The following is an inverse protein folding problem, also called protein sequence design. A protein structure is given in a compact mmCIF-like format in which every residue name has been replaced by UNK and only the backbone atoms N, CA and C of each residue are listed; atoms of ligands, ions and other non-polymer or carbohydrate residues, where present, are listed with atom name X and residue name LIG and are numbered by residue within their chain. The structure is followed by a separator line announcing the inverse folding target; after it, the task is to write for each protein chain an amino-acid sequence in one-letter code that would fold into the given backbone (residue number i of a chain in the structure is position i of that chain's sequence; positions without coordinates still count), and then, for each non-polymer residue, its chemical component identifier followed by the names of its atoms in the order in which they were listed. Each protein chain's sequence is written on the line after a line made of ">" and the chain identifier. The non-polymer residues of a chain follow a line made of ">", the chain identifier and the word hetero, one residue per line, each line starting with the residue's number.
data_IF_981945968147
#
_entry.id   IF_981945968147
#
_cell.length_a   1.000
_cell.length_b   1.000
_cell.length_c   1.000
_cell.angle_alpha   90.00
_cell.angle_beta   90.00
_cell.angle_gamma   90.00
#
_symmetry.space_group_name_H-M   'P 1'
#
loop_
_entity.id
_entity.type
_entity.pdbx_description
1 polymer ?
#
# COMPACT_ATOMS: atom_id res chain seq x y z
N UNK A 1 -3.34 -7.08 -0.83
CA UNK A 1 -2.58 -6.50 -1.45
C UNK A 1 -2.62 -5.42 -2.83
N UNK A 2 -3.06 -6.26 -3.89
CA UNK A 2 -3.33 -5.93 -5.37
C UNK A 2 -5.17 -4.97 -5.12
N UNK A 3 -5.81 -5.85 -4.35
CA UNK A 3 -7.13 -5.14 -4.47
C UNK A 3 -6.95 -3.54 -3.30
N UNK A 4 -6.37 -3.71 -2.71
CA UNK A 4 -5.79 -2.36 -2.05
C UNK A 4 -5.59 -0.95 -2.61
N UNK A 5 -4.39 -1.22 -3.26
CA UNK A 5 -4.11 0.00 -4.09
C UNK A 5 -4.77 -0.01 -5.27
N UNK A 6 -5.42 -1.30 -6.12
CA UNK A 6 -6.81 -0.96 -7.02
C UNK A 6 -7.73 -0.20 -6.47
N UNK A 7 -8.43 -0.72 -5.33
CA UNK A 7 -9.20 0.40 -4.52
C UNK A 7 -9.12 1.64 -4.33
N UNK A 8 -7.95 2.26 -3.90
CA UNK A 8 -7.44 3.52 -4.00
C UNK A 8 -7.25 4.66 -5.69
N UNK A 9 -6.12 3.71 -6.05
CA UNK A 9 -5.72 4.48 -7.39
C UNK A 9 -6.69 4.45 -9.34
N UNK A 10 -7.65 3.20 -8.87
CA UNK A 10 -8.60 2.96 -9.69
C UNK A 10 -9.69 3.12 -9.76
N UNK A 11 -10.67 2.94 -8.43
CA UNK A 11 -11.61 2.85 -8.36
C UNK A 11 -11.83 3.62 -7.58
N UNK A 12 -11.30 4.64 -6.89
CA UNK A 12 -11.78 5.98 -6.06
C UNK A 12 -12.18 5.56 -5.11
N UNK A 13 -12.05 4.55 -4.24
CA UNK A 13 -13.15 3.96 -3.46
C UNK A 13 -12.67 3.49 -2.32
N UNK A 14 -12.28 4.35 -0.82
CA UNK A 14 -11.53 3.93 0.07
C UNK A 14 -12.45 2.96 1.10
N UNK A 15 -13.55 2.96 1.36
CA UNK A 15 -14.58 1.74 1.79
C UNK A 15 -14.34 0.71 0.75
N UNK A 16 -13.98 0.48 0.09
CA UNK A 16 -13.40 -0.94 -0.99
C UNK A 16 -12.35 -1.21 -0.31
N UNK A 17 -10.78 -0.09 -0.16
CA UNK A 17 -9.67 -0.18 0.05
C UNK A 17 -9.35 -0.21 1.82
N UNK A 18 -10.45 0.03 2.33
CA UNK A 18 -11.01 -0.54 4.09
C UNK A 18 -10.76 -2.14 4.04
N UNK A 19 -11.22 -2.55 3.21
CA UNK A 19 -11.76 -4.37 2.69
C UNK A 19 -10.31 -4.98 2.88
N UNK A 20 -9.03 -4.53 2.68
CA UNK A 20 -7.40 -5.19 2.44
C UNK A 20 -6.68 -4.44 3.42
N UNK A 21 -7.65 -3.71 4.04
CA UNK A 21 -6.46 -2.86 5.14
C UNK A 21 -6.71 -3.46 6.50
N UNK A 22 -5.71 -3.41 7.67
CA UNK A 22 -5.60 -4.08 8.77
C UNK A 22 -6.64 -2.88 9.71
N UNK A 23 -6.98 -3.29 10.75
CA UNK A 23 -7.55 -2.49 11.54
C UNK A 23 -7.19 -0.98 11.46
N UNK A 24 -5.34 -1.49 11.61
CA UNK A 24 -4.54 -0.20 11.80
C UNK A 24 -4.69 0.73 10.84
N UNK A 25 -4.26 0.41 9.68
CA UNK A 25 -4.50 1.22 8.24
C UNK A 25 -5.95 1.21 8.18
N UNK A 26 -6.80 0.68 8.69
CA UNK A 26 -8.41 1.40 8.63
C UNK A 26 -8.26 2.74 9.28
N UNK A 27 -7.76 2.63 10.03
CA UNK A 27 -7.94 3.94 11.01
C UNK A 27 -7.06 5.19 10.61
N UNK A 28 -5.86 4.77 9.64
CA UNK A 28 -5.25 5.88 8.84
C UNK A 28 -6.18 6.40 7.92
N UNK A 29 -7.08 5.12 6.97
CA UNK A 29 -7.87 5.98 6.15
C UNK A 29 -8.68 6.42 6.40
N UNK A 30 -9.12 6.32 7.62
CA UNK A 30 -10.45 7.39 8.75
C UNK A 30 -9.73 8.82 8.31
N UNK A 31 -8.73 8.73 9.50
CA UNK A 31 -7.71 9.94 9.87
C UNK A 31 -7.43 10.83 8.45
N UNK A 32 -7.56 10.00 7.32
CA UNK A 32 -7.05 11.06 6.10
C UNK A 32 -7.78 11.73 5.42
N UNK A 33 -9.25 10.65 5.65
CA UNK A 33 -10.47 10.58 5.00
C UNK A 33 -10.78 11.08 3.35
N UNK A 34 -9.94 11.44 3.00
CA UNK A 34 -10.25 11.53 1.74
C UNK A 34 -9.05 10.70 0.77
N UNK A 35 -9.49 10.60 -0.77
CA UNK A 35 -8.36 10.04 -1.51
C UNK A 35 -7.24 10.51 -2.00
N UNK A 36 -7.12 11.50 -1.91
CA UNK A 36 -5.88 12.70 -2.11
C UNK A 36 -5.23 13.00 -1.05
N UNK A 37 -5.66 12.71 0.10
CA UNK A 37 -4.87 12.80 1.74
C UNK A 37 -4.26 11.61 1.99
N UNK A 38 -5.34 10.04 1.41
CA UNK A 38 -4.43 8.72 1.53
C UNK A 38 -3.43 8.50 0.71
N UNK A 39 -3.58 9.12 -0.72
CA UNK A 39 -2.35 9.13 -1.42
C UNK A 39 -1.16 9.60 -1.01
N UNK A 40 -1.37 10.74 -0.17
CA UNK A 40 -0.44 11.57 -0.27
C UNK A 40 0.32 11.79 1.00
N UNK A 41 -0.64 11.17 2.27
CA UNK A 41 -0.13 11.02 3.78
C UNK A 41 0.56 9.37 4.15
N UNK A 42 -0.44 8.64 3.52
CA UNK A 42 -0.25 6.53 3.60
C UNK A 42 0.64 6.43 2.38
N UNK A 43 0.03 6.56 1.28
CA UNK A 43 0.74 6.22 -0.37
C UNK A 43 2.35 6.69 -0.06
N UNK A 44 2.51 8.48 0.41
CA UNK A 44 3.42 8.96 -0.16
C UNK A 44 3.28 9.37 -1.35
N UNK A 45 2.70 9.81 -2.31
CA UNK A 45 2.61 9.92 -3.95
C UNK A 45 1.44 10.07 -4.75
N UNK A 46 1.06 11.11 -5.57
CA UNK A 46 0.19 11.18 -6.06
C UNK A 46 0.17 10.62 -7.46
N UNK A 47 -0.16 9.73 -8.39
CA UNK A 47 -0.64 9.05 -9.71
C UNK A 47 -1.64 9.75 -10.83
N UNK A 48 -1.23 10.07 -11.57
CA UNK A 48 -2.69 10.23 -12.51
C UNK A 48 -3.04 8.75 -12.96
N UNK A 49 -2.38 7.98 -13.29
CA UNK A 49 -1.97 6.69 -13.88
C UNK A 49 -1.10 5.34 -13.04
N UNK A 50 -1.61 4.42 -12.53
CA UNK A 50 -0.29 3.82 -12.29
C UNK A 50 -0.83 2.15 -12.12
N UNK A 51 0.39 1.67 -12.76
CA UNK A 51 0.80 0.45 -13.12
C UNK A 51 1.50 -0.48 -11.58
N UNK A 52 0.81 -1.27 -11.12
CA UNK A 52 1.26 -1.98 -9.70
C UNK A 52 1.95 -3.42 -9.95
N UNK A 53 3.23 -3.47 -9.37
CA UNK A 53 3.42 -4.94 -9.86
C UNK A 53 4.15 -5.39 -8.56
N UNK A 54 3.52 -6.29 -7.98
CA UNK A 54 4.28 -6.74 -6.85
C UNK A 54 5.83 -8.04 -6.59
N UNK A 55 6.96 -7.62 -6.44
CA UNK A 55 8.07 -8.51 -6.62
C UNK A 55 7.97 -9.62 -6.26
N UNK A 56 7.56 -10.82 -5.99
CA UNK A 56 7.25 -12.11 -5.44
C UNK A 56 8.49 -12.68 -4.79
N UNK A 57 9.90 -12.40 -5.26
CA UNK A 57 11.03 -12.30 -4.58
C UNK A 57 11.19 -12.02 -3.22
N UNK A 58 10.91 -10.85 -3.35
CA UNK A 58 11.18 -9.84 -1.89
C UNK A 58 10.07 -10.06 -0.90
N UNK A 59 8.85 -11.34 -1.29
CA UNK A 59 8.43 -11.44 0.13
C UNK A 59 8.86 -12.52 1.01
N UNK A 60 9.16 -11.76 2.05
CA UNK A 60 9.44 -12.52 3.44
C UNK A 60 9.29 -12.27 4.86
N UNK A 61 9.57 -13.10 5.79
CA UNK A 61 8.89 -12.48 7.25
C UNK A 61 9.52 -11.41 7.36
N UNK A 62 8.54 -10.33 7.91
CA UNK A 62 8.82 -9.18 8.80
C UNK A 62 9.06 -9.03 10.11
N UNK A 63 10.12 -8.97 10.84
CA UNK A 63 10.65 -8.43 11.73
C UNK A 63 11.31 -9.63 12.69
N UNK A 64 11.36 -11.11 12.12
CA UNK A 64 11.00 -12.33 12.55
C UNK A 64 9.90 -13.13 12.97
N UNK A 65 8.93 -12.07 12.84
CA UNK A 65 7.16 -12.71 13.15
C UNK A 65 6.66 -13.19 11.70
N UNK A 66 6.08 -14.72 11.56
CA UNK A 66 5.81 -15.24 10.64
C UNK A 66 4.24 -14.48 10.37
N UNK A 67 3.68 -14.37 11.63
CA UNK A 67 2.52 -13.65 11.29
C UNK A 67 2.54 -12.35 10.42
N UNK A 68 3.32 -12.06 9.96
CA UNK A 68 3.82 -10.69 9.35
C UNK A 68 4.64 -10.84 8.12
N UNK A 69 4.18 -10.44 7.03
CA UNK A 69 4.67 -10.69 5.76
C UNK A 69 5.48 -8.87 5.40
N UNK A 70 6.94 -9.07 4.53
CA UNK A 70 6.95 -7.94 3.71
C UNK A 70 7.22 -7.85 2.05
N UNK A 71 6.39 -6.96 1.29
CA UNK A 71 7.16 -7.35 0.10
C UNK A 71 6.83 -5.90 -0.52
N UNK A 72 7.75 -5.85 -1.44
CA UNK A 72 8.11 -4.78 -2.52
C UNK A 72 6.87 -4.69 -3.87
N UNK A 73 6.46 -3.51 -3.58
CA UNK A 73 5.23 -3.20 -4.52
C UNK A 73 5.81 -1.92 -5.20
N UNK A 74 6.41 -2.12 -6.76
CA UNK A 74 6.92 -0.83 -7.28
C UNK A 74 5.32 -0.37 -8.12
N UNK A 75 5.72 1.13 -8.17
CA UNK A 75 4.32 1.91 -8.89
C UNK A 75 5.20 2.09 -9.69
N UNK A 76 4.68 2.32 -11.36
CA UNK A 76 5.07 2.69 -12.33
C UNK A 76 3.84 3.54 -13.26
N UNK A 77 3.81 4.62 -13.73
CA UNK A 77 2.70 5.80 -13.57
C UNK A 77 2.90 6.81 -14.01
N UNK A 78 2.51 8.14 -14.31
CA UNK A 78 2.45 9.03 -14.87
C UNK A 78 2.04 10.29 -13.69
N UNK A 79 3.13 10.73 -13.20
CA UNK A 79 2.49 12.28 -12.34
C UNK A 79 2.89 13.42 -13.04
N UNK A 80 1.54 14.49 -13.35
CA UNK A 80 1.77 15.67 -14.44
C UNK A 80 2.84 15.36 -15.32
N UNK A 81 2.59 14.52 -16.09
CA UNK A 81 2.73 14.11 -17.42
C UNK A 81 4.36 13.18 -17.52
N UNK A 82 5.09 13.39 -16.47
CA UNK A 82 6.34 12.53 -16.28
C UNK A 82 5.84 11.36 -15.65
N UNK A 83 6.45 10.19 -16.58
CA UNK A 83 6.96 8.90 -16.28
C UNK A 83 7.91 8.59 -15.14
N UNK A 84 7.22 8.34 -13.79
CA UNK A 84 7.75 7.71 -12.49
C UNK A 84 7.54 6.46 -12.25
N UNK A 85 8.74 5.86 -12.18
CA UNK A 85 9.05 4.49 -11.22
C UNK A 85 9.25 4.48 -9.37
N UNK A 86 8.47 4.07 -9.08
CA UNK A 86 8.98 3.95 -7.47
C UNK A 86 8.89 2.68 -6.86
N UNK A 87 9.40 2.52 -5.61
CA UNK A 87 8.95 1.21 -5.03
C UNK A 87 8.70 1.27 -3.68
N UNK A 88 7.90 0.51 -2.59
CA UNK A 88 7.55 0.48 -1.07
C UNK A 88 7.79 -0.81 -0.69
N UNK A 89 8.03 -0.98 0.38
CA UNK A 89 7.82 -2.53 0.97
C UNK A 89 6.94 -2.04 1.97
N UNK A 90 5.85 -3.03 1.73
CA UNK A 90 4.50 -3.25 2.61
C UNK A 90 4.67 -4.33 3.11
N UNK A 91 4.26 -4.08 4.79
CA UNK A 91 3.75 -4.91 5.56
C UNK A 91 2.08 -5.60 5.52
N UNK A 92 2.19 -6.85 5.88
CA UNK A 92 0.66 -7.93 5.30
C UNK A 92 0.84 -8.20 6.79
N UNK A 93 -0.12 -8.13 7.37
CA UNK A 93 -0.63 -8.67 8.42
C UNK A 93 -1.71 -10.10 8.44
N UNK A 94 -1.65 -11.43 9.04
CA UNK A 94 -2.95 -11.83 9.17
C UNK A 94 -3.60 -11.60 10.00
N UNK A 95 -5.11 -11.69 9.56
CA UNK A 95 -6.15 -11.08 9.95
C UNK A 95 -7.17 -12.11 9.66
N UNK A 96 -7.71 -12.61 10.87
CA UNK A 96 -9.13 -13.62 10.51
C UNK A 96 -8.35 -14.71 8.94
N UNK A 97 -7.77 -14.74 9.26
CA UNK A 97 -7.22 -15.51 8.00
C UNK A 97 -7.21 -14.89 6.71
N UNK A 98 -6.95 -13.87 6.45
CA UNK A 98 -6.83 -12.68 5.76
C UNK A 98 -5.63 -12.02 5.65
N UNK A 99 -4.69 -12.42 4.40
CA UNK A 99 -3.59 -11.07 4.56
C UNK A 99 -4.11 -9.32 4.57
N UNK A 100 -4.05 -8.96 5.27
CA UNK A 100 -4.46 -7.40 5.30
C UNK A 100 -3.43 -6.52 5.00
N UNK A 101 -3.46 -5.29 4.35
CA UNK A 101 -2.26 -4.31 4.26
C UNK A 101 -2.22 -3.48 5.64
N UNK A 102 -1.10 -3.41 6.11
CA UNK A 102 -1.00 -2.85 7.93
C UNK A 102 -0.28 -1.33 7.74
N UNK A 103 0.59 -1.67 7.02
CA UNK A 103 2.06 -0.86 7.07
C UNK A 103 2.72 -0.45 5.33
N UNK A 104 2.76 0.61 5.43
CA UNK A 104 3.85 1.19 3.89
C UNK A 104 5.07 2.06 4.27
N UNK A 105 6.15 1.21 4.57
CA UNK A 105 7.15 1.78 5.02
C UNK A 105 7.73 2.62 3.99
N UNK A 106 8.36 3.97 4.97
CA UNK A 106 8.62 5.17 3.97
C UNK A 106 10.47 4.55 3.79
N UNK A 107 10.94 4.20 2.60
CA UNK A 107 11.97 3.87 2.07
C UNK A 107 13.10 4.49 2.87
N UNK A 108 12.77 6.01 3.81
CA UNK A 108 13.90 6.31 5.15
C UNK A 108 13.77 5.70 6.36
N UNK A 109 13.28 4.66 6.26
CA UNK A 109 12.79 4.18 7.94
C UNK A 109 13.47 2.19 7.24
N UNK A 110 14.03 1.81 6.96
CA UNK A 110 13.93 0.46 6.51
C UNK A 110 15.14 -0.08 7.48
N UNK A 111 14.72 -0.58 8.27
CA UNK A 111 15.71 -1.08 9.15
C UNK A 111 17.41 -1.97 8.60
#
# INVERSE_FOLDING_TARGET
>A
MKGFYQAIYRDDDLNKAKRFASERMDGLIEHYATLSGVERYVLGRYYDRVELTVEADSIVPYLNNKQELRATVIFEGEYKGDNVKDSRDVVLVQEEGTWRVDQILDPRYRP
#
